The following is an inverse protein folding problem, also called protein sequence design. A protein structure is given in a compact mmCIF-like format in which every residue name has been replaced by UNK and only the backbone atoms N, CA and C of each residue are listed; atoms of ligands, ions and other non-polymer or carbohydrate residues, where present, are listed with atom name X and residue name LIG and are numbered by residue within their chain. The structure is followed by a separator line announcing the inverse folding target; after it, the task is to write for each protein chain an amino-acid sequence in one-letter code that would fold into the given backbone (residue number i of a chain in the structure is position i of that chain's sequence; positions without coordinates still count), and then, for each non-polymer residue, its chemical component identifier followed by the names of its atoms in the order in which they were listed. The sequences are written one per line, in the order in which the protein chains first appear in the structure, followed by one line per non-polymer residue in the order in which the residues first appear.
data_IF_003729692193
#
_entry.id   IF_003729692193
#
_cell.length_a   1.000
_cell.length_b   1.000
_cell.length_c   1.000
_cell.angle_alpha   90.00
_cell.angle_beta   90.00
_cell.angle_gamma   90.00
#
_symmetry.space_group_name_H-M   'P 1'
#
loop_
_entity.id
_entity.type
_entity.pdbx_description
1 polymer ?
#
# COMPACT_ATOMS: atom_id res chain seq x y z
N UNK A 1 21.01 18.07 65.62
CA UNK A 1 19.64 18.02 65.18
C UNK A 1 19.78 17.92 63.67
N UNK A 2 19.84 16.71 62.66
CA UNK A 2 20.12 16.30 61.10
C UNK A 2 18.87 16.90 60.72
N UNK A 3 19.54 18.07 60.01
CA UNK A 3 18.24 18.64 59.00
C UNK A 3 17.70 17.15 57.41
N UNK A 4 16.78 16.57 57.80
CA UNK A 4 16.31 15.83 56.45
C UNK A 4 16.11 16.33 55.31
N UNK A 5 17.25 16.17 54.39
CA UNK A 5 16.28 16.45 53.01
C UNK A 5 15.38 15.93 52.15
N UNK A 6 14.80 15.76 51.90
CA UNK A 6 13.51 14.83 50.93
C UNK A 6 13.96 15.20 49.64
N UNK A 7 15.33 14.26 48.73
CA UNK A 7 14.74 14.32 47.61
C UNK A 7 13.22 13.77 46.56
N UNK A 8 12.57 14.21 46.36
CA UNK A 8 11.60 14.26 45.13
C UNK A 8 12.22 13.99 44.08
N UNK A 9 12.50 12.60 43.66
CA UNK A 9 13.28 11.76 42.45
C UNK A 9 11.28 11.95 41.41
N UNK A 10 11.69 13.08 40.65
CA UNK A 10 10.08 13.05 39.78
C UNK A 10 10.86 11.64 38.77
N UNK A 11 10.37 11.09 39.03
CA UNK A 11 10.72 9.57 37.59
C UNK A 11 9.57 10.00 36.99
N UNK A 12 9.90 11.14 35.59
CA UNK A 12 9.38 11.01 34.43
C UNK A 12 9.44 9.66 34.14
N UNK A 13 8.25 9.00 33.89
CA UNK A 13 7.85 7.90 33.59
C UNK A 13 7.59 7.94 32.07
N UNK A 14 8.88 7.97 31.21
CA UNK A 14 8.45 7.90 29.90
C UNK A 14 7.75 6.39 29.47
N UNK A 15 6.67 6.72 28.94
CA UNK A 15 6.02 5.87 28.32
C UNK A 15 6.35 5.42 27.45
N UNK A 16 7.74 4.22 27.20
CA UNK A 16 8.26 3.42 26.06
C UNK A 16 7.36 2.90 25.98
N UNK A 17 6.24 3.51 25.21
CA UNK A 17 5.59 2.93 24.10
C UNK A 17 6.36 2.30 23.14
N UNK A 18 6.37 0.85 22.90
CA UNK A 18 7.04 -0.50 21.89
C UNK A 18 6.06 0.22 20.83
N UNK A 19 6.42 1.28 19.74
CA UNK A 19 5.50 1.87 18.68
C UNK A 19 5.47 1.05 18.05
N UNK A 20 4.70 0.48 17.48
CA UNK A 20 4.55 -0.72 16.19
C UNK A 20 4.60 0.71 14.75
N UNK A 21 5.15 -0.28 13.72
CA UNK A 21 5.47 0.14 12.56
C UNK A 21 4.43 1.01 12.38
N UNK A 22 4.51 2.25 11.75
CA UNK A 22 3.37 3.08 11.11
C UNK A 22 2.43 2.36 9.78
N UNK A 23 1.41 2.22 10.30
CA UNK A 23 0.75 1.37 9.19
C UNK A 23 0.87 2.28 7.56
N UNK A 24 1.18 2.20 6.49
CA UNK A 24 0.79 3.03 5.57
C UNK A 24 -0.01 2.30 4.24
N UNK A 25 -1.16 2.30 4.05
CA UNK A 25 -1.74 1.24 3.13
C UNK A 25 -1.67 2.41 1.46
N UNK A 26 -1.45 1.94 0.56
CA UNK A 26 -1.36 2.70 -0.65
C UNK A 26 -2.45 1.88 -2.21
N UNK A 27 -3.72 2.58 -2.80
CA UNK A 27 -4.50 2.38 -2.85
C UNK A 27 -4.43 2.98 -4.14
N UNK A 28 -4.21 1.86 -5.74
CA UNK A 28 -4.18 2.50 -7.15
C UNK A 28 -4.37 1.64 -7.64
N UNK A 29 -3.80 2.00 -8.86
CA UNK A 29 -4.46 1.30 -10.39
C UNK A 29 -3.32 1.13 -11.66
N UNK A 30 -3.21 -0.23 -11.56
CA UNK A 30 -1.84 -0.51 -12.58
C UNK A 30 -1.69 0.39 -14.13
N UNK A 31 -3.05 0.66 -14.32
CA UNK A 31 -2.71 1.66 -15.89
C UNK A 31 -2.93 3.05 -15.33
N UNK A 32 -3.13 3.76 -14.05
CA UNK A 32 -3.45 4.92 -13.63
C UNK A 32 -1.93 5.57 -13.46
N UNK A 33 -1.75 6.92 -14.51
CA UNK A 33 -1.05 7.78 -14.37
C UNK A 33 -0.38 8.63 -13.59
N UNK A 34 -1.54 8.76 -12.28
CA UNK A 34 -1.38 9.43 -11.31
C UNK A 34 -0.77 8.49 -10.06
N UNK A 35 -1.15 6.97 -10.41
CA UNK A 35 -0.55 5.76 -9.23
C UNK A 35 0.98 5.88 -10.11
N UNK A 36 1.04 6.12 -11.42
CA UNK A 36 2.28 5.34 -11.52
C UNK A 36 3.49 6.44 -11.40
N UNK A 37 2.91 8.06 -11.34
CA UNK A 37 3.54 8.98 -11.24
C UNK A 37 4.08 9.05 -9.58
N UNK A 38 2.93 8.85 -8.43
CA UNK A 38 3.34 8.69 -7.17
C UNK A 38 4.60 7.27 -6.70
N UNK A 39 3.99 6.63 -7.32
CA UNK A 39 5.32 5.37 -7.04
C UNK A 39 6.67 5.69 -7.04
N UNK A 40 6.72 6.00 -8.49
CA UNK A 40 7.84 7.03 -9.40
C UNK A 40 8.68 7.78 -8.13
N UNK A 41 8.09 8.68 -8.23
CA UNK A 41 8.76 9.94 -7.84
C UNK A 41 8.46 10.33 -6.66
N UNK A 42 7.54 9.52 -5.79
CA UNK A 42 7.27 9.54 -4.08
C UNK A 42 7.84 8.60 -3.36
N UNK A 43 6.99 7.39 -3.57
CA UNK A 43 7.35 5.99 -2.39
C UNK A 43 8.91 5.20 -2.83
N UNK A 44 9.35 5.70 -4.19
CA UNK A 44 10.57 4.92 -4.77
C UNK A 44 11.48 5.86 -3.65
N UNK A 45 11.87 7.27 -4.08
CA UNK A 45 13.05 7.68 -3.78
C UNK A 45 12.89 7.87 -1.86
N UNK A 46 11.72 7.59 -1.25
CA UNK A 46 11.79 7.74 -0.27
C UNK A 46 11.38 6.08 0.83
N UNK A 47 11.56 5.16 0.22
CA UNK A 47 11.14 3.63 0.43
C UNK A 47 12.11 3.44 1.79
N UNK A 48 13.58 3.61 1.53
CA UNK A 48 14.53 3.00 2.17
C UNK A 48 14.65 4.06 3.72
N UNK A 49 14.90 5.24 3.52
CA UNK A 49 14.14 6.69 4.74
C UNK A 49 13.11 5.69 5.43
N UNK A 50 11.98 4.73 5.10
CA UNK A 50 11.08 4.95 5.52
C UNK A 50 10.89 3.16 6.38
N UNK A 51 10.88 2.45 5.36
CA UNK A 51 10.91 0.66 5.87
C UNK A 51 11.47 0.35 7.00
N UNK A 52 12.10 0.79 8.01
CA UNK A 52 12.39 0.17 9.36
C UNK A 52 10.93 0.97 10.29
N UNK A 53 10.44 2.07 9.76
CA UNK A 53 9.22 2.59 10.66
C UNK A 53 7.95 2.71 9.57
N UNK A 54 7.87 2.38 9.04
CA UNK A 54 6.62 2.17 7.77
C UNK A 54 6.55 0.39 7.79
N UNK A 55 5.25 -0.30 7.79
CA UNK A 55 4.88 -1.28 7.31
C UNK A 55 3.93 -0.87 6.03
N UNK A 56 4.19 -1.08 5.04
CA UNK A 56 3.82 -0.56 3.79
C UNK A 56 2.94 -1.62 3.34
N UNK A 57 1.41 -1.32 3.00
CA UNK A 57 0.92 -2.35 2.49
C UNK A 57 0.22 -1.70 0.74
N UNK A 58 -0.23 -2.46 -0.02
CA UNK A 58 -0.39 -2.41 -1.68
C UNK A 58 -1.47 -2.82 -1.88
N UNK A 59 -2.52 -2.13 -2.50
CA UNK A 59 -3.59 -2.58 -2.82
C UNK A 59 -4.13 -1.93 -4.62
N UNK A 60 -3.58 -2.92 -5.22
CA UNK A 60 -3.73 -2.14 -6.59
C UNK A 60 -5.18 -3.30 -6.85
N UNK A 61 -6.13 -2.28 -7.00
CA UNK A 61 -7.73 -2.00 -7.14
C UNK A 61 -8.44 -0.81 -7.64
N UNK A 62 -8.25 0.30 -6.95
CA UNK A 62 -8.59 1.28 -7.52
C UNK A 62 -10.19 1.22 -7.55
N UNK A 63 -10.47 2.02 -8.71
CA UNK A 63 -11.95 2.38 -9.42
C UNK A 63 -12.33 1.25 -9.84
N UNK A 64 -11.72 0.14 -9.88
CA UNK A 64 -12.58 -1.60 -10.48
C UNK A 64 -13.76 -1.46 -9.08
N UNK A 65 -14.35 -2.08 -10.38
CA UNK A 65 -16.06 -3.05 -9.53
C UNK A 65 -16.28 -4.10 -10.31
N UNK A 66 -16.88 -4.97 -9.12
CA UNK A 66 -17.65 -6.13 -9.78
C UNK A 66 -18.80 -5.74 -9.81
N UNK A 67 -19.13 -6.85 -10.97
CA UNK A 67 -20.71 -7.22 -11.07
C UNK A 67 -20.85 -8.55 -11.17
N UNK A 68 -21.90 -8.80 -10.21
CA UNK A 68 -22.45 -10.59 -10.53
C UNK A 68 -23.05 -10.64 -11.96
N UNK A 69 -22.11 -11.95 -11.90
CA UNK A 69 -23.16 -12.96 -13.39
C UNK A 69 -24.07 -13.95 -12.75
N UNK A 70 -24.83 -14.03 -13.72
CA UNK A 70 -25.75 -15.59 -13.24
C UNK A 70 -25.34 -16.69 -12.97
N UNK A 71 -24.21 -16.64 -12.91
CA UNK A 71 -23.12 -18.14 -12.84
C UNK A 71 -22.60 -18.19 -11.25
N UNK A 72 -22.76 -16.87 -10.49
CA UNK A 72 -22.24 -16.47 -9.69
C UNK A 72 -20.79 -16.33 -9.22
N UNK A 73 -20.46 -16.00 -10.54
CA UNK A 73 -18.96 -15.44 -10.51
C UNK A 73 -19.39 -14.31 -10.45
N UNK A 74 -18.26 -13.22 -10.53
CA UNK A 74 -18.14 -11.67 -10.81
C UNK A 74 -17.17 -10.77 -11.61
N UNK A 75 -17.75 -9.82 -12.62
CA UNK A 75 -16.58 -9.62 -13.44
C UNK A 75 -16.34 -8.24 -13.00
N UNK A 76 -15.24 -8.07 -13.12
CA UNK A 76 -14.43 -6.90 -12.91
C UNK A 76 -14.00 -6.04 -14.13
N UNK A 77 -14.73 -4.80 -13.71
CA UNK A 77 -14.63 -3.33 -14.56
C UNK A 77 -13.94 -2.74 -14.23
N UNK A 78 -12.59 -2.05 -14.65
CA UNK A 78 -11.58 -0.93 -14.82
C UNK A 78 -11.83 -0.19 -15.72
N UNK A 79 -11.09 1.23 -14.88
CA UNK A 79 -11.39 2.95 -15.53
C UNK A 79 -10.60 2.33 -16.24
N UNK A 80 -9.64 2.30 -17.03
CA UNK A 80 -8.44 2.18 -18.09
C UNK A 80 -8.63 0.93 -18.61
N UNK A 81 -9.55 -0.03 -18.61
CA UNK A 81 -10.03 -1.09 -19.49
C UNK A 81 -9.39 -2.46 -19.05
N UNK A 82 -9.43 -3.56 -20.25
CA UNK A 82 -8.69 -4.68 -19.59
C UNK A 82 -7.22 -4.84 -19.11
N UNK A 83 -6.58 -4.03 -19.77
CA UNK A 83 -4.97 -3.87 -19.13
C UNK A 83 -4.92 -3.85 -18.09
N UNK A 84 -5.86 -2.80 -17.31
CA UNK A 84 -5.88 -2.37 -15.65
C UNK A 84 -6.29 -3.29 -15.03
N UNK A 85 -7.34 -4.23 -16.13
CA UNK A 85 -7.90 -5.21 -14.60
C UNK A 85 -7.00 -6.53 -14.33
N UNK A 86 -6.26 -6.79 -15.50
CA UNK A 86 -5.27 -7.69 -15.87
C UNK A 86 -4.00 -7.61 -15.21
N UNK A 87 -3.54 -6.43 -14.89
CA UNK A 87 -2.53 -5.77 -14.22
C UNK A 87 -2.81 -5.31 -12.88
N UNK A 88 -4.24 -4.95 -11.91
CA UNK A 88 -4.53 -5.11 -10.84
C UNK A 88 -4.25 -6.72 -10.45
N UNK A 89 -4.67 -7.26 -11.10
CA UNK A 89 -5.00 -9.05 -10.68
C UNK A 89 -3.66 -9.52 -10.67
N UNK A 90 -2.71 -8.81 -11.60
CA UNK A 90 -1.28 -9.73 -11.60
C UNK A 90 -0.47 -9.14 -9.91
N UNK A 91 -0.70 -7.86 -9.92
CA UNK A 91 0.39 -7.35 -8.70
C UNK A 91 -0.24 -7.75 -7.72
N UNK A 92 -1.37 -8.29 -7.63
CA UNK A 92 -2.22 -9.30 -5.97
C UNK A 92 -1.50 -10.41 -6.31
N UNK A 93 -1.42 -11.05 -7.22
CA UNK A 93 -0.72 -12.21 -6.83
C UNK A 93 0.36 -12.75 -6.98
N UNK A 94 1.11 -11.67 -7.79
CA UNK A 94 2.96 -11.19 -6.88
C UNK A 94 2.74 -10.94 -5.98
N UNK A 95 2.11 -10.20 -4.94
CA UNK A 95 2.31 -9.56 -3.97
C UNK A 95 1.67 -10.74 -3.00
N UNK A 96 0.41 -11.32 -2.89
CA UNK A 96 0.53 -12.59 -2.26
C UNK A 96 1.68 -13.83 -2.35
N UNK A 97 2.05 -13.82 -3.48
CA UNK A 97 3.30 -14.64 -3.55
C UNK A 97 4.76 -14.60 -2.98
N UNK A 98 4.51 -13.13 -2.57
CA UNK A 98 6.18 -12.61 -2.23
C UNK A 98 6.15 -13.02 -0.87
N UNK A 99 4.52 -12.34 -0.33
CA UNK A 99 4.35 -12.68 0.86
C UNK A 99 5.12 -12.01 2.21
N UNK A 100 5.18 -11.80 3.25
CA UNK A 100 5.82 -10.54 3.71
C UNK A 100 6.90 -10.06 3.92
N UNK A 101 7.53 -10.46 2.68
CA UNK A 101 8.66 -9.60 2.34
C UNK A 101 8.37 -8.36 1.80
N UNK A 102 8.53 -7.49 2.97
CA UNK A 102 8.41 -5.86 2.64
C UNK A 102 9.18 -5.24 1.45
N UNK A 103 10.41 -5.52 1.49
CA UNK A 103 11.48 -5.15 0.33
C UNK A 103 11.22 -5.99 -1.12
N UNK A 104 11.01 -6.91 -1.11
CA UNK A 104 10.71 -7.53 -2.47
C UNK A 104 9.16 -6.92 -2.62
N UNK A 105 8.21 -6.62 -1.77
CA UNK A 105 7.08 -6.38 -2.10
C UNK A 105 7.24 -4.93 -2.86
N UNK A 106 7.83 -4.01 -2.52
CA UNK A 106 8.00 -2.85 -2.40
C UNK A 106 8.74 -2.19 -4.04
N UNK A 107 9.89 -2.85 -3.85
CA UNK A 107 10.84 -3.65 -5.22
C UNK A 107 9.87 -3.88 -6.59
N UNK A 108 8.98 -5.21 -6.30
CA UNK A 108 8.10 -5.53 -7.09
C UNK A 108 7.11 -4.32 -8.13
N UNK A 109 6.22 -3.81 -6.93
CA UNK A 109 5.39 -2.67 -7.10
C UNK A 109 6.18 -1.34 -8.11
N UNK A 110 7.28 -1.15 -7.23
CA UNK A 110 8.06 -0.22 -8.16
C UNK A 110 8.46 -0.28 -9.70
N UNK A 111 8.92 -1.63 -9.80
CA UNK A 111 9.56 -1.70 -11.30
C UNK A 111 8.13 -2.00 -11.87
N UNK A 112 7.30 -2.68 -11.45
CA UNK A 112 5.66 -2.93 -12.35
C UNK A 112 5.10 -1.26 -12.69
N UNK A 113 5.15 -0.92 -11.88
CA UNK A 113 4.44 0.65 -12.31
C UNK A 113 5.25 1.77 -12.71
N UNK A 114 6.51 1.33 -13.35
CA UNK A 114 7.14 2.30 -14.00
C UNK A 114 7.01 1.79 -15.56
N UNK A 115 6.39 2.35 -16.73
CA UNK A 115 5.94 2.71 -17.39
C UNK A 115 7.04 1.97 -18.55
N UNK A 116 8.15 2.38 -18.37
CA UNK A 116 9.44 1.54 -19.03
C UNK A 116 9.76 0.10 -18.83
N UNK A 117 8.98 -0.60 -18.07
CA UNK A 117 9.27 -2.09 -17.57
C UNK A 117 8.12 -2.94 -17.91
N UNK A 118 8.69 -4.04 -18.01
CA UNK A 118 7.61 -5.30 -18.90
C UNK A 118 7.60 -5.81 -17.50
N UNK A 119 6.19 -5.87 -17.23
CA UNK A 119 5.56 -6.76 -15.91
C UNK A 119 6.11 -8.07 -15.84
N UNK A 120 6.42 -8.53 -16.88
CA UNK A 120 7.05 -10.50 -16.93
C UNK A 120 8.50 -10.02 -16.27
N UNK A 121 9.19 -9.12 -17.13
CA UNK A 121 10.39 -8.96 -16.17
C UNK A 121 10.47 -8.79 -14.87
N UNK A 122 9.99 -7.43 -14.10
CA UNK A 122 9.45 -7.51 -12.54
C UNK A 122 9.21 -8.46 -12.05
N UNK A 123 8.37 -9.53 -12.36
CA UNK A 123 8.03 -11.08 -12.02
C UNK A 123 9.23 -11.62 -11.72
N UNK A 124 10.37 -11.58 -13.13
CA UNK A 124 11.19 -12.74 -12.45
C UNK A 124 12.10 -11.70 -11.47
N UNK A 125 12.55 -10.22 -11.81
CA UNK A 125 13.47 -9.28 -11.19
C UNK A 125 13.04 -9.97 -9.11
N UNK A 126 11.21 -9.96 -8.88
CA UNK A 126 11.11 -10.27 -7.60
C UNK A 126 11.40 -11.99 -7.34
N UNK A 127 11.80 -12.70 -7.81
CA UNK A 127 12.17 -14.03 -8.18
C UNK A 127 10.85 -15.07 -7.96
N UNK A 128 9.99 -14.37 -8.66
CA UNK A 128 8.79 -15.37 -9.21
C UNK A 128 8.47 -16.20 -10.47
N UNK A 129 8.25 -17.20 -10.36
CA UNK A 129 8.10 -17.58 -12.24
C UNK A 129 6.67 -16.86 -12.70
N UNK A 130 6.74 -16.54 -14.00
CA UNK A 130 5.51 -15.96 -14.45
C UNK A 130 5.05 -16.81 -15.20
N UNK A 131 4.70 -18.00 -15.22
CA UNK A 131 3.54 -18.89 -15.58
C UNK A 131 2.74 -19.42 -13.94
N UNK A 132 3.73 -19.06 -12.57
CA UNK A 132 2.76 -19.36 -11.53
C UNK A 132 2.09 -18.38 -10.96
N UNK A 133 2.02 -16.78 -11.83
CA UNK A 133 1.53 -15.73 -11.23
C UNK A 133 0.73 -16.03 -12.29
N UNK A 134 1.02 -15.77 -13.16
CA UNK A 134 -0.28 -16.31 -14.63
C UNK A 134 -1.46 -17.54 -14.16
N UNK A 135 -1.11 -18.53 -13.22
CA UNK A 135 -2.24 -19.44 -13.23
C UNK A 135 -3.08 -18.98 -11.69
N UNK A 136 -2.49 -18.20 -11.21
CA UNK A 136 -2.80 -17.35 -9.66
C UNK A 136 -3.56 -16.33 -10.19
N UNK A 137 -3.36 -15.93 -11.55
CA UNK A 137 -4.50 -14.70 -12.55
C UNK A 137 -5.69 -15.79 -12.44
N UNK A 138 -5.49 -17.28 -13.16
CA UNK A 138 -6.30 -17.61 -13.39
C UNK A 138 -7.06 -18.48 -12.36
N UNK A 139 -7.01 -18.46 -11.23
CA UNK A 139 -7.38 -19.34 -10.18
C UNK A 139 -8.02 -18.44 -9.07
N UNK A 140 -6.92 -18.03 -8.32
CA UNK A 140 -6.81 -17.18 -7.12
C UNK A 140 -7.39 -15.78 -7.04
N UNK A 141 -6.63 -15.53 -8.29
CA UNK A 141 -7.01 -13.87 -8.92
C UNK A 141 -8.24 -13.25 -8.55
N UNK A 142 -9.41 -14.01 -8.81
CA UNK A 142 -10.64 -13.94 -8.77
C UNK A 142 -10.94 -13.47 -6.95
N UNK A 143 -10.69 -14.34 -6.03
CA UNK A 143 -10.77 -14.24 -4.48
C UNK A 143 -9.85 -12.94 -4.08
N UNK A 144 -8.85 -12.71 -4.85
CA UNK A 144 -7.84 -11.53 -4.06
C UNK A 144 -8.30 -10.51 -4.75
N UNK A 145 -9.14 -10.37 -5.45
CA UNK A 145 -9.57 -8.62 -6.60
C UNK A 145 -10.80 -8.20 -5.60
N UNK A 146 -11.93 -9.40 -5.31
CA UNK A 146 -13.10 -9.31 -3.50
C UNK A 146 -12.45 -8.76 -3.02
N UNK A 147 -11.45 -9.01 -2.21
CA UNK A 147 -10.68 -8.53 -1.04
C UNK A 147 -10.14 -7.21 -1.19
N UNK A 148 -9.28 -7.26 -2.56
CA UNK A 148 -9.11 -5.72 -2.46
C UNK A 148 -10.30 -5.03 -2.58
N UNK A 149 -11.34 -5.37 -3.49
CA UNK A 149 -12.33 -4.04 -3.37
C UNK A 149 -12.74 -4.43 -2.03
N UNK A 150 -13.50 -5.01 -1.69
CA UNK A 150 -14.00 -5.17 0.08
C UNK A 150 -13.07 -3.45 1.05
N UNK A 151 -11.82 -4.15 0.85
CA UNK A 151 -10.94 -2.48 1.36
C UNK A 151 -11.09 -1.20 0.49
N UNK A 152 -10.63 -1.77 -0.27
CA UNK A 152 -10.92 -0.16 -1.25
C UNK A 152 -12.29 0.19 -1.27
N UNK A 153 -13.39 -0.17 -1.51
CA UNK A 153 -14.65 0.76 -1.92
C UNK A 153 -14.86 1.35 -0.76
N UNK A 154 -14.55 1.27 0.61
CA UNK A 154 -14.67 2.41 1.37
C UNK A 154 -13.98 3.50 1.84
N UNK A 155 -12.71 3.76 1.31
CA UNK A 155 -11.84 4.16 0.88
C UNK A 155 -12.31 5.18 0.42
N UNK A 156 -12.17 4.39 -1.30
CA UNK A 156 -12.82 5.42 -2.40
C UNK A 156 -13.89 6.21 -2.31
N UNK A 157 -15.07 5.70 -1.40
CA UNK A 157 -16.39 6.36 -1.28
C UNK A 157 -16.16 7.73 -0.68
N UNK A 158 -15.19 7.97 0.23
CA UNK A 158 -14.86 9.08 0.55
C UNK A 158 -13.80 9.91 -0.09
N UNK A 159 -12.40 9.05 -0.52
CA UNK A 159 -11.70 9.93 -1.43
C UNK A 159 -11.66 10.13 -2.92
N UNK A 160 -12.88 9.55 -3.71
CA UNK A 160 -12.99 9.38 -4.64
C UNK A 160 -12.49 9.46 -6.00
N UNK A 161 -10.70 9.01 -5.43
CA UNK A 161 -9.41 9.66 -6.21
C UNK A 161 -8.03 8.04 -5.93
N UNK A 162 -7.50 7.88 -7.39
CA UNK A 162 -6.07 6.96 -6.96
C UNK A 162 -5.06 8.09 -7.54
N UNK A 163 -3.48 7.61 -6.70
CA UNK A 163 -3.79 6.34 -5.89
C UNK A 163 -4.16 7.36 -4.00
N UNK A 164 -4.54 6.33 -2.94
CA UNK A 164 -5.05 7.34 -2.03
C UNK A 164 -3.89 6.70 -1.02
N UNK A 165 -3.85 7.61 -0.26
CA UNK A 165 -2.80 7.01 0.89
C UNK A 165 -3.24 7.20 2.38
N UNK A 166 -3.16 5.76 3.27
CA UNK A 166 -4.13 6.28 4.36
C UNK A 166 -3.34 5.53 5.25
N UNK A 167 -3.33 6.34 6.33
CA UNK A 167 -2.13 6.37 7.84
C UNK A 167 -3.06 5.02 9.03
N UNK A 168 -3.17 3.85 9.45
CA UNK A 168 -3.40 3.04 10.50
C UNK A 168 -4.44 3.07 10.23
N UNK A 169 -5.37 2.51 8.76
CA UNK A 169 -6.33 2.30 8.44
C UNK A 169 -7.39 3.85 8.29
N UNK A 170 -7.12 4.82 8.30
CA UNK A 170 -7.95 5.53 9.15
C UNK A 170 -8.52 6.64 7.66
N UNK A 171 -9.21 6.46 6.75
CA UNK A 171 -9.47 7.36 5.79
C UNK A 171 -9.21 9.11 6.31
N UNK A 172 -8.54 10.17 6.32
CA UNK A 172 -8.83 11.37 6.06
C UNK A 172 -8.12 12.10 5.07
N UNK A 173 -8.78 12.94 4.61
CA UNK A 173 -9.02 14.12 3.59
C UNK A 173 -7.93 14.76 3.61
N UNK A 174 -8.13 14.94 4.69
CA UNK A 174 -6.90 16.92 4.75
C UNK A 174 -5.09 15.80 4.87
N UNK A 175 -5.29 14.44 5.64
CA UNK A 175 -3.97 13.99 5.14
C UNK A 175 -3.36 13.41 4.33
N UNK A 176 -4.65 12.53 3.62
CA UNK A 176 -4.48 12.05 2.28
C UNK A 176 -4.15 13.29 1.09
N UNK A 177 -5.00 14.75 1.41
CA UNK A 177 -4.27 16.09 0.29
C UNK A 177 -2.63 16.43 0.85
N UNK A 178 -2.33 16.04 2.28
CA UNK A 178 -0.78 16.20 2.56
C UNK A 178 0.23 15.14 2.16
N UNK A 179 -0.11 14.01 2.08
CA UNK A 179 0.19 12.79 1.82
C UNK A 179 0.59 12.78 0.21
N UNK A 180 -0.22 12.95 -0.14
CA UNK A 180 -0.27 13.00 -2.16
C UNK A 180 0.25 13.94 -2.61
N UNK A 181 0.22 15.38 -1.99
CA UNK A 181 1.30 16.84 -2.10
C UNK A 181 2.87 16.44 -2.00
N UNK A 182 2.99 15.70 -0.52
CA UNK A 182 4.60 15.87 0.00
C UNK A 182 4.49 14.47 0.74
N UNK A 183 4.47 13.42 -0.08
CA UNK A 183 4.40 11.97 0.98
C UNK A 183 5.73 12.02 1.84
N UNK A 184 6.80 12.54 1.57
CA UNK A 184 8.10 12.56 2.49
C UNK A 184 8.01 13.50 3.85
N UNK A 185 7.65 14.52 3.47
CA UNK A 185 7.31 15.19 4.50
C UNK A 185 6.37 14.86 5.20
N UNK A 186 5.05 14.52 4.59
CA UNK A 186 4.28 14.14 5.65
C UNK A 186 4.31 12.85 6.48
N UNK A 187 4.45 11.53 5.47
CA UNK A 187 4.80 10.66 6.51
C UNK A 187 5.85 10.52 7.35
N UNK A 188 6.95 11.47 7.59
CA UNK A 188 8.04 11.70 8.17
C UNK A 188 7.52 12.53 9.94
N UNK A 189 6.34 13.25 9.48
CA UNK A 189 5.56 14.23 10.23
C UNK A 189 4.70 12.63 11.17
N UNK A 190 3.95 11.93 10.65
CA UNK A 190 3.20 10.80 10.40
C UNK A 190 4.10 9.91 12.09
N UNK A 191 5.22 9.57 11.43
CA UNK A 191 6.37 8.73 12.00
C UNK A 191 6.51 9.53 13.61
N UNK A 192 6.97 10.44 13.37
CA UNK A 192 7.04 11.34 14.79
C UNK A 192 5.53 11.63 15.80
N UNK A 193 5.06 11.40 15.21
CA UNK A 193 3.77 11.41 16.02
C UNK A 193 2.96 10.30 16.79
N UNK A 194 3.60 9.12 16.24
CA UNK A 194 3.92 8.11 16.78
C UNK A 194 4.48 7.06 18.10
N UNK A 195 5.24 8.21 18.13
CA UNK A 195 6.62 8.44 18.78
C UNK A 195 6.46 9.06 20.27
#
# INVERSE_FOLDING_TARGET
MFSKIFIFFVICVVKISSAGKLKVTIYYESECRFSKEFIQSQLKPNYYNFKDYVNFVYVPFGKSSHTDTPDGKANFTCQHGPLECYGNVWELCALDMIGPDQDRQTAFVICDMNPDRVREQCTIDAGLKVPEVQYCVESRGYTLELLAEQVTAPILAQSGKVPTIVYNDIFNMTEYGAAFADFQGFTKFKILDTV
#
